data_IF_287951963724
#
_entry.id   IF_287951963724
#
_cell.length_a   1.000
_cell.length_b   1.000
_cell.length_c   1.000
_cell.angle_alpha   90.00
_cell.angle_beta   90.00
_cell.angle_gamma   90.00
#
_symmetry.space_group_name_H-M   'P 1'
#
loop_
_entity.id
_entity.type
_entity.pdbx_description
1 polymer ?
#
# COMPACT_ATOMS: atom_id res chain seq x y z
N UNK A 1 18.57 7.08 12.24
CA UNK A 1 17.49 6.63 11.22
C UNK A 1 16.03 5.95 12.36
N UNK A 2 16.93 4.96 12.84
CA UNK A 2 15.56 3.94 13.90
C UNK A 2 15.06 4.45 14.38
N UNK A 3 15.74 5.93 15.60
CA UNK A 3 15.11 6.31 16.53
C UNK A 3 13.32 6.90 15.21
N UNK A 4 13.74 7.51 14.09
CA UNK A 4 12.54 8.10 13.39
C UNK A 4 11.46 7.06 13.57
N UNK A 5 11.57 5.78 12.87
CA UNK A 5 10.85 4.62 12.62
C UNK A 5 10.46 4.45 13.89
N UNK A 6 11.23 4.10 15.39
CA UNK A 6 10.15 3.76 16.37
C UNK A 6 9.26 4.95 17.03
N UNK A 7 9.65 6.29 16.34
CA UNK A 7 8.70 7.47 16.68
C UNK A 7 7.72 7.07 16.12
N UNK A 8 7.66 6.51 14.56
CA UNK A 8 6.37 6.54 13.86
C UNK A 8 5.49 5.92 14.30
N UNK A 9 6.24 4.28 15.07
CA UNK A 9 5.76 3.24 16.06
C UNK A 9 5.04 3.46 17.02
N UNK A 10 5.38 4.07 17.96
CA UNK A 10 5.32 4.90 18.96
C UNK A 10 3.94 5.64 18.86
N UNK A 11 3.72 6.57 17.67
CA UNK A 11 2.86 7.31 17.74
C UNK A 11 1.58 7.00 17.34
N UNK A 12 1.41 5.39 16.20
CA UNK A 12 0.76 4.39 16.20
C UNK A 12 -0.19 3.49 17.03
N UNK A 13 0.96 3.40 18.33
CA UNK A 13 0.48 2.73 19.72
C UNK A 13 -1.26 2.43 20.29
N UNK A 14 -1.66 3.44 20.08
CA UNK A 14 -2.93 4.25 19.92
C UNK A 14 -3.86 3.71 19.10
N UNK A 15 -4.04 3.48 18.14
CA UNK A 15 -4.65 2.83 16.75
C UNK A 15 -4.59 1.83 16.43
N UNK A 16 -3.44 1.24 17.38
CA UNK A 16 -2.99 -0.35 16.50
C UNK A 16 -4.32 -1.44 16.66
N UNK A 17 -5.49 -1.14 17.66
CA UNK A 17 -6.42 -2.30 17.57
C UNK A 17 -7.29 -1.74 16.38
N UNK A 18 -7.53 -0.69 15.66
CA UNK A 18 -8.53 -0.72 14.68
C UNK A 18 -8.34 -1.17 13.51
N UNK A 19 -6.85 -1.67 12.91
CA UNK A 19 -6.50 -2.32 11.52
C UNK A 19 -7.13 -3.66 11.83
N UNK A 20 -7.25 -4.60 13.32
CA UNK A 20 -7.50 -5.79 13.27
C UNK A 20 -9.60 -5.87 13.33
N UNK A 21 -10.14 -4.77 13.36
CA UNK A 21 -11.38 -4.72 13.17
C UNK A 21 -11.42 -4.28 11.77
N UNK A 22 -10.66 -3.50 11.41
CA UNK A 22 -10.88 -3.19 9.95
C UNK A 22 -10.32 -4.59 8.79
N UNK A 23 -9.77 -5.47 9.35
CA UNK A 23 -9.71 -6.72 8.63
C UNK A 23 -10.13 -7.47 9.06
N UNK A 24 -11.11 -7.77 9.85
CA UNK A 24 -12.37 -8.60 10.23
C UNK A 24 -13.01 -8.08 9.16
N UNK A 25 -13.64 -6.70 9.36
CA UNK A 25 -14.61 -6.61 8.08
C UNK A 25 -14.24 -6.77 6.72
N UNK A 26 -13.53 -6.63 6.61
CA UNK A 26 -12.89 -6.25 4.75
C UNK A 26 -13.08 -8.05 4.64
N UNK A 27 -12.20 -9.17 5.67
CA UNK A 27 -12.09 -10.49 5.51
C UNK A 27 -13.56 -11.12 5.40
N UNK A 28 -14.59 -10.52 5.76
CA UNK A 28 -16.47 -11.20 5.66
C UNK A 28 -16.92 -10.69 4.39
N UNK A 29 -16.21 -9.50 4.14
CA UNK A 29 -16.67 -9.08 2.47
C UNK A 29 -16.40 -9.24 1.57
N UNK A 30 -14.98 -10.14 1.23
CA UNK A 30 -14.64 -10.46 0.55
C UNK A 30 -14.37 -12.32 0.55
N UNK A 31 -14.92 -12.88 1.16
CA UNK A 31 -15.13 -14.05 1.90
C UNK A 31 -15.16 -14.77 0.29
N UNK A 32 -16.30 -14.25 -0.69
CA UNK A 32 -16.61 -15.00 -2.06
C UNK A 32 -15.80 -15.05 -2.79
N UNK A 33 -14.90 -14.33 -2.80
CA UNK A 33 -13.31 -14.23 -3.32
C UNK A 33 -12.03 -14.48 -3.37
N UNK A 34 -11.40 -15.31 -4.20
CA UNK A 34 -10.43 -15.91 -4.12
C UNK A 34 -9.48 -14.89 -3.75
N UNK A 35 -8.63 -15.13 -3.00
CA UNK A 35 -7.77 -13.91 -2.24
C UNK A 35 -7.98 -12.77 -2.58
N UNK A 36 -8.87 -12.22 -2.44
CA UNK A 36 -9.64 -10.92 -1.84
C UNK A 36 -9.90 -11.04 -0.92
N UNK A 37 -9.81 -11.37 0.15
CA UNK A 37 -9.96 -11.21 1.91
C UNK A 37 -8.54 -10.56 2.49
N UNK A 38 -7.39 -11.49 1.93
CA UNK A 38 -6.20 -11.15 1.85
C UNK A 38 -5.48 -10.35 1.22
N UNK A 39 -6.30 -10.25 0.16
CA UNK A 39 -5.48 -8.48 -0.83
C UNK A 39 -5.73 -7.45 0.08
N UNK A 40 -7.71 -7.49 0.31
CA UNK A 40 -8.16 -6.15 0.51
C UNK A 40 -7.90 -5.88 1.79
N UNK A 41 -7.93 -6.98 3.01
CA UNK A 41 -7.19 -6.19 4.35
C UNK A 41 -5.98 -5.95 4.56
N UNK A 42 -5.16 -6.28 3.88
CA UNK A 42 -3.84 -5.98 3.99
C UNK A 42 -3.31 -4.92 3.40
N UNK A 43 -3.65 -4.36 2.23
CA UNK A 43 -4.01 -3.24 1.83
C UNK A 43 -4.51 -2.18 2.24
N UNK A 44 -5.41 -2.39 2.46
CA UNK A 44 -6.67 -1.39 3.58
C UNK A 44 -5.77 -1.02 4.94
N UNK A 45 -5.27 -2.21 5.45
CA UNK A 45 -4.46 -1.62 6.80
C UNK A 45 -3.21 -0.96 6.94
N UNK A 46 -2.83 -1.20 5.47
CA UNK A 46 -1.15 -0.60 5.21
C UNK A 46 -1.28 0.82 5.00
N UNK A 47 -2.92 1.09 4.10
CA UNK A 47 -3.02 2.50 3.69
C UNK A 47 -3.62 3.04 4.73
N UNK A 48 -4.68 2.52 5.86
CA UNK A 48 -4.95 3.33 6.95
C UNK A 48 -3.82 3.37 8.03
N UNK A 49 -2.93 2.31 8.65
CA UNK A 49 -1.58 3.03 9.22
C UNK A 49 -0.80 3.73 8.64
N UNK A 50 -0.49 4.49 7.19
CA UNK A 50 0.08 5.08 6.31
C UNK A 50 -0.62 6.44 6.41
N UNK A 51 -1.76 6.93 6.34
CA UNK A 51 -2.57 7.98 6.46
C UNK A 51 -2.55 8.36 7.93
N UNK A 52 -2.84 7.31 8.98
CA UNK A 52 -2.57 8.09 10.43
C UNK A 52 -1.49 8.14 10.91
N UNK A 53 -0.45 7.58 10.56
CA UNK A 53 0.89 8.34 10.58
C UNK A 53 0.73 9.29 10.04
N UNK A 54 0.76 9.79 9.00
CA UNK A 54 0.76 11.32 8.39
C UNK A 54 -0.19 12.13 8.97
N UNK A 55 -1.36 11.89 10.09
CA UNK A 55 -1.90 12.57 9.97
C UNK A 55 -1.49 13.13 11.74
N UNK A 56 -1.01 11.96 12.07
CA UNK A 56 0.11 12.71 13.40
C UNK A 56 0.71 13.08 13.42
N UNK A 57 1.93 12.90 12.49
CA UNK A 57 2.70 13.68 12.14
C UNK A 57 2.39 15.13 12.13
N UNK A 58 1.45 15.84 10.77
CA UNK A 58 0.48 16.94 11.15
C UNK A 58 0.16 17.42 11.81
N UNK A 59 -0.31 16.86 12.93
CA UNK A 59 -1.20 17.62 14.05
C UNK A 59 -0.55 17.48 15.55
N UNK A 60 1.05 16.83 15.28
CA UNK A 60 2.16 17.44 16.37
C UNK A 60 3.14 18.43 15.94
N UNK A 61 2.45 18.84 14.60
CA UNK A 61 3.97 19.71 13.87
C UNK A 61 5.44 19.13 13.47
N UNK A 62 5.28 17.79 13.50
CA UNK A 62 6.54 17.18 13.63
C UNK A 62 7.46 17.36 12.42
N UNK A 63 7.20 17.81 11.34
CA UNK A 63 8.23 18.23 10.09
C UNK A 63 8.47 19.59 10.78
N UNK A 64 7.97 20.07 11.33
CA UNK A 64 8.94 21.86 12.06
C UNK A 64 10.00 21.34 12.88
N UNK A 65 9.64 20.30 13.82
CA UNK A 65 10.62 19.98 14.79
C UNK A 65 11.70 19.12 14.67
N UNK A 66 11.36 18.30 13.06
CA UNK A 66 12.27 17.47 12.60
C UNK A 66 13.49 18.10 11.68
N UNK A 67 12.96 19.62 11.23
CA UNK A 67 13.68 20.50 10.71
C UNK A 67 15.10 21.21 11.67
N UNK A 68 14.36 21.89 12.87
CA UNK A 68 15.18 22.26 13.93
C UNK A 68 16.17 21.49 14.77
N UNK A 69 16.25 20.18 13.91
CA UNK A 69 17.17 19.15 14.98
C UNK A 69 18.15 18.84 13.26
N UNK A 70 19.65 18.76 13.79
CA UNK A 70 20.49 18.46 12.68
C UNK A 70 20.50 17.03 12.27
N UNK A 71 19.61 17.05 11.33
CA UNK A 71 18.96 15.64 10.70
C UNK A 71 19.21 15.52 9.21
N UNK A 72 19.54 14.88 8.20
CA UNK A 72 18.79 14.97 7.19
C UNK A 72 18.21 14.94 6.48
N UNK A 73 17.67 15.54 5.78
CA UNK A 73 16.40 15.71 5.34
C UNK A 73 16.19 14.39 3.81
N UNK A 74 16.92 13.84 3.90
CA UNK A 74 17.33 12.49 3.23
C UNK A 74 16.55 11.42 4.21
N UNK A 75 17.43 11.54 5.13
CA UNK A 75 17.02 10.51 6.30
C UNK A 75 15.18 10.41 6.97
N UNK A 76 14.98 11.66 6.89
CA UNK A 76 13.26 12.06 6.91
C UNK A 76 12.46 11.08 5.61
N UNK A 77 12.98 11.45 4.47
CA UNK A 77 11.89 10.99 3.21
C UNK A 77 12.02 9.51 3.63
N UNK A 78 13.39 9.21 3.73
CA UNK A 78 14.03 7.24 3.66
C UNK A 78 13.27 6.82 4.86
N UNK A 79 13.20 7.60 6.04
CA UNK A 79 11.97 6.97 7.06
C UNK A 79 10.88 6.48 6.75
N UNK A 80 10.29 7.45 6.27
CA UNK A 80 9.01 7.65 5.86
C UNK A 80 8.85 6.00 4.85
N UNK A 81 9.52 5.95 4.01
CA UNK A 81 9.14 4.83 3.14
C UNK A 81 10.01 3.20 3.53
N UNK A 82 11.20 3.73 4.48
CA UNK A 82 10.93 2.34 4.93
C UNK A 82 9.50 2.15 6.31
N UNK A 83 9.17 2.74 6.90
CA UNK A 83 7.76 2.74 7.82
C UNK A 83 6.64 2.06 7.34
N UNK A 84 6.69 1.74 5.82
CA UNK A 84 5.21 0.81 5.15
C UNK A 84 6.13 -0.67 5.12
N UNK A 85 7.37 -1.38 5.09
CA UNK A 85 7.46 -2.73 5.60
C UNK A 85 6.81 -3.07 6.67
N UNK A 86 7.25 -2.13 8.28
CA UNK A 86 5.99 -2.78 9.29
C UNK A 86 4.66 -2.62 9.19
N UNK A 87 4.33 -1.61 8.14
CA UNK A 87 2.84 -1.49 8.20
C UNK A 87 2.37 -2.37 7.05
N UNK A 88 2.96 -3.47 6.61
CA UNK A 88 2.52 -4.48 5.53
C UNK A 88 2.86 -5.45 6.38
N UNK A 89 3.59 -5.48 7.52
CA UNK A 89 3.78 -6.99 8.21
C UNK A 89 2.32 -6.78 9.34
N UNK A 90 2.04 -5.68 9.79
CA UNK A 90 0.82 -5.82 10.44
C UNK A 90 -0.34 -6.14 9.78
N UNK A 91 -0.47 -5.62 8.67
CA UNK A 91 -1.86 -6.23 7.74
C UNK A 91 -1.69 -7.65 7.76
N UNK A 92 -0.66 -8.07 7.48
CA UNK A 92 -0.63 -10.05 7.11
C UNK A 92 -1.59 -10.32 8.62
N UNK A 93 -0.38 -9.50 9.74
CA UNK A 93 -0.80 -10.38 11.01
C UNK A 93 -2.04 -10.22 11.22
N UNK A 94 -2.67 -9.01 11.13
CA UNK A 94 -4.27 -8.79 11.26
C UNK A 94 -5.05 -9.62 10.01
N UNK A 95 -4.69 -10.42 9.15
CA UNK A 95 -5.08 -11.42 8.53
C UNK A 95 -5.22 -12.30 9.03
N UNK A 96 -4.29 -12.77 9.64
CA UNK A 96 -3.93 -14.17 10.15
C UNK A 96 -4.49 -14.23 11.01
N UNK A 97 -4.93 -12.87 12.31
CA UNK A 97 -5.28 -12.90 13.80
C UNK A 97 -6.80 -13.59 13.13
N UNK A 98 -7.63 -12.77 11.99
CA UNK A 98 -8.93 -12.47 11.71
C UNK A 98 -9.26 -14.08 11.03
N UNK A 99 -8.11 -14.84 10.35
CA UNK A 99 -8.64 -16.53 9.89
C UNK A 99 -8.32 -17.43 11.30
N UNK A 100 -7.87 -16.88 12.32
CA UNK A 100 -7.83 -17.72 13.57
C UNK A 100 -8.61 -17.62 14.37
N UNK A 101 -9.14 -16.41 14.33
CA UNK A 101 -10.57 -16.35 15.02
C UNK A 101 -11.96 -16.88 14.34
N UNK A 102 -11.93 -16.57 13.26
CA UNK A 102 -12.80 -17.80 12.18
C UNK A 102 -12.80 -18.93 12.45
N UNK A 103 -11.40 -19.44 12.28
CA UNK A 103 -11.22 -21.14 12.73
C UNK A 103 -12.15 -21.26 14.33
N UNK A 104 -11.61 -20.57 15.05
CA UNK A 104 -11.81 -21.18 16.35
C UNK A 104 -13.48 -20.83 17.01
N UNK A 105 -14.25 -19.89 15.92
CA UNK A 105 -15.36 -19.25 16.38
C UNK A 105 -16.48 -20.12 15.36
N UNK A 106 -16.14 -21.00 14.71
CA UNK A 106 -17.08 -21.57 13.60
C UNK A 106 -17.83 -20.94 12.58
N UNK A 107 -17.31 -19.80 12.42
CA UNK A 107 -18.32 -19.02 11.68
C UNK A 107 -18.06 -19.25 9.79
N UNK A 108 -19.15 -19.23 9.61
CA UNK A 108 -19.53 -20.44 8.27
C UNK A 108 -18.37 -19.19 6.80
N UNK A 109 -17.45 -18.71 7.01
CA UNK A 109 -16.63 -18.09 6.27
C UNK A 109 -15.45 -18.85 5.93
N UNK A 110 -15.22 -19.48 4.59
CA UNK A 110 -14.09 -19.85 4.01
C UNK A 110 -12.83 -19.24 3.75
N UNK A 111 -11.75 -18.67 4.53
CA UNK A 111 -10.37 -17.87 4.04
C UNK A 111 -9.58 -18.54 3.54
N UNK A 112 -8.86 -17.94 2.10
CA UNK A 112 -8.08 -18.26 1.39
C UNK A 112 -6.49 -18.73 2.18
N UNK A 113 -5.82 -19.89 1.99
CA UNK A 113 -4.80 -19.61 3.04
C UNK A 113 -3.78 -18.77 2.28
N UNK A 114 -2.61 -18.28 3.19
CA UNK A 114 -1.58 -17.30 2.57
C UNK A 114 -0.85 -18.13 1.15
N UNK A 115 -0.77 -17.70 -0.04
CA UNK A 115 -0.29 -17.76 -0.82
C UNK A 115 0.52 -17.04 -1.23
N UNK A 116 2.24 -17.09 -1.94
CA UNK A 116 3.43 -16.23 -1.85
C UNK A 116 2.61 -15.62 -3.28
N UNK A 117 2.28 -16.00 -3.88
CA UNK A 117 2.15 -15.42 -5.58
C UNK A 117 1.30 -13.94 -4.57
N UNK A 118 -0.23 -13.93 -3.75
CA UNK A 118 -1.14 -13.05 -3.27
C UNK A 118 -0.28 -12.31 -2.19
N UNK A 119 0.36 -12.93 -1.46
CA UNK A 119 1.59 -11.98 -0.99
C UNK A 119 2.17 -10.59 -1.74
N UNK A 120 3.02 -11.33 -2.58
CA UNK A 120 3.95 -10.70 -4.02
C UNK A 120 3.09 -9.50 -4.52
N UNK A 121 1.61 -10.03 -4.82
CA UNK A 121 0.58 -9.36 -5.59
C UNK A 121 0.29 -7.95 -4.98
N UNK A 122 -0.15 -8.11 -3.21
CA UNK A 122 -0.37 -7.07 -2.61
C UNK A 122 0.68 -5.80 -2.43
N UNK A 123 2.39 -6.63 -2.07
CA UNK A 123 3.49 -5.75 -1.57
C UNK A 123 3.83 -4.80 -3.19
N UNK A 124 3.20 -5.56 -4.25
CA UNK A 124 3.31 -4.55 -5.39
C UNK A 124 2.16 -3.60 -5.40
N UNK A 125 1.10 -3.65 -4.85
CA UNK A 125 -0.01 -2.88 -5.09
C UNK A 125 0.19 -1.30 -3.53
N UNK A 126 0.81 -1.88 -2.77
CA UNK A 126 1.31 -1.29 -1.68
C UNK A 126 2.62 0.01 -2.35
N UNK A 127 3.18 -0.83 -2.94
CA UNK A 127 4.87 0.07 -3.27
C UNK A 127 3.87 1.47 -4.14
N UNK A 128 3.20 0.49 -5.41
CA UNK A 128 2.61 1.59 -6.29
C UNK A 128 1.79 2.60 -5.86
N UNK A 129 0.74 2.22 -4.98
CA UNK A 129 0.31 3.37 -3.98
C UNK A 129 0.76 4.46 -3.06
N UNK A 130 2.53 3.67 -3.01
CA UNK A 130 3.23 4.98 -2.18
C UNK A 130 3.75 6.04 -2.61
N UNK A 131 4.46 4.98 -4.06
CA UNK A 131 5.24 5.67 -5.36
C UNK A 131 4.27 6.63 -5.83
N UNK A 132 2.88 7.01 -5.95
CA UNK A 132 2.81 8.29 -5.87
C UNK A 132 2.04 8.70 -5.18
N UNK A 133 2.02 8.27 -3.57
CA UNK A 133 1.27 8.99 -2.45
C UNK A 133 2.49 10.23 -2.23
N UNK A 134 3.84 9.75 -1.68
CA UNK A 134 4.87 10.22 -0.83
C UNK A 134 5.05 10.98 -1.68
N UNK A 135 5.45 11.12 -2.85
CA UNK A 135 5.95 12.56 -3.87
C UNK A 135 5.12 13.76 -3.50
N UNK A 136 3.54 13.43 -3.52
CA UNK A 136 2.41 14.88 -3.73
C UNK A 136 2.72 14.94 -2.01
N UNK A 137 2.69 14.11 -0.76
CA UNK A 137 2.64 14.13 0.69
C UNK A 137 3.91 15.47 0.72
N UNK A 138 5.17 14.96 -0.02
CA UNK A 138 6.62 15.79 0.52
C UNK A 138 6.26 17.28 -0.17
N UNK A 139 5.14 17.27 -1.21
CA UNK A 139 5.33 18.22 -2.06
C UNK A 139 4.27 19.35 -1.42
N UNK A 140 3.10 18.84 -1.41
CA UNK A 140 1.85 19.69 -0.72
C UNK A 140 1.25 19.53 0.53
N UNK A 141 2.10 18.51 1.42
CA UNK A 141 2.04 18.07 3.14
C UNK A 141 0.60 17.20 2.84
N UNK A 142 0.15 17.23 4.51
CA UNK A 142 -1.00 16.30 4.33
C UNK A 142 -2.25 16.60 4.03
N UNK A 143 -2.79 17.84 4.81
CA UNK A 143 -3.80 18.40 4.02
C UNK A 143 -4.72 18.34 2.61
N UNK A 144 -3.70 18.98 1.68
CA UNK A 144 -3.86 18.02 0.11
C UNK A 144 -3.80 16.88 -0.40
N UNK A 145 -2.58 15.73 0.37
CA UNK A 145 -1.95 14.26 -0.34
C UNK A 145 -3.43 13.80 0.34
N UNK A 146 -4.28 14.52 1.68
CA UNK A 146 -5.00 12.99 2.08
C UNK A 146 -5.94 12.63 0.80
N UNK A 147 -6.71 13.58 0.50
CA UNK A 147 -7.82 13.63 -1.19
C UNK A 147 -6.81 12.67 -2.16
N UNK A 148 -5.40 13.05 -2.77
CA UNK A 148 -5.23 12.12 -3.16
C UNK A 148 -4.66 10.84 -2.70
N UNK A 149 -4.64 10.39 -1.80
CA UNK A 149 -4.88 9.21 -0.57
C UNK A 149 -5.94 8.60 -0.70
N UNK A 150 -6.89 9.15 -0.59
CA UNK A 150 -8.09 8.86 -0.82
C UNK A 150 -8.70 8.92 -2.03
N UNK A 151 -8.33 9.34 -3.11
CA UNK A 151 -8.79 9.05 -4.72
C UNK A 151 -8.07 7.70 -5.13
N UNK A 152 -6.51 7.19 -4.31
CA UNK A 152 -5.46 6.28 -5.10
C UNK A 152 -6.17 4.92 -4.33
N UNK A 153 -6.88 5.22 -3.06
CA UNK A 153 -7.61 4.32 -2.23
C UNK A 153 -8.67 3.66 -2.99
N UNK A 154 -9.73 4.41 -2.67
CA UNK A 154 -11.28 4.16 -3.87
C UNK A 154 -10.72 3.94 -5.20
N UNK A 155 -10.31 4.63 -5.87
CA UNK A 155 -10.09 4.37 -7.53
C UNK A 155 -9.03 2.90 -7.37
N UNK A 156 -8.42 2.70 -6.78
CA UNK A 156 -7.51 1.38 -7.01
C UNK A 156 -8.92 -0.04 -6.44
N UNK A 157 -9.54 0.42 -5.61
CA UNK A 157 -10.66 -0.32 -5.35
C UNK A 157 -11.71 -0.74 -5.97
N UNK A 158 -11.94 0.49 -6.31
CA UNK A 158 -13.21 0.01 -7.58
C UNK A 158 -12.50 -0.28 -8.77
N UNK A 159 -11.52 0.09 -9.16
CA UNK A 159 -10.90 -0.48 -10.42
C UNK A 159 -10.35 -2.22 -10.18
N UNK A 160 -10.16 -2.37 -8.74
CA UNK A 160 -10.04 -3.66 -8.66
C UNK A 160 -11.32 -4.46 -8.89
N UNK A 161 -12.20 -4.09 -8.07
CA UNK A 161 -13.27 -5.10 -8.61
C UNK A 161 -14.50 -4.76 -10.12
N UNK A 162 -14.15 -4.01 -10.66
CA UNK A 162 -14.88 -3.60 -11.85
C UNK A 162 -13.74 -4.73 -13.13
N UNK A 163 -12.51 -4.55 -12.64
CA UNK A 163 -11.51 -5.86 -13.16
C UNK A 163 -11.93 -7.64 -12.77
N UNK A 164 -12.76 -7.54 -11.49
CA UNK A 164 -12.61 -9.06 -11.25
C UNK A 164 -13.89 -9.28 -11.73
N UNK A 165 -14.64 -8.28 -12.26
CA UNK A 165 -16.37 -8.55 -12.24
C UNK A 165 -16.60 -8.39 -14.19
N UNK A 166 -15.84 -7.65 -14.88
CA UNK A 166 -15.95 -7.42 -16.20
C UNK A 166 -14.61 -7.69 -17.19
N UNK A 167 -13.72 -8.15 -16.47
CA UNK A 167 -12.56 -8.84 -16.71
C UNK A 167 -12.27 -7.50 -17.27
N UNK A 168 -10.82 -7.37 -18.72
CA UNK A 168 -10.57 -6.66 -19.21
C UNK A 168 -11.30 -5.82 -20.11
N UNK A 169 -12.42 -6.82 -20.63
CA UNK A 169 -13.48 -6.35 -21.35
C UNK A 169 -14.41 -5.38 -21.60
N UNK A 170 -14.73 -4.97 -20.74
CA UNK A 170 -15.56 -3.47 -19.74
C UNK A 170 -15.15 -1.96 -20.11
N UNK A 171 -13.55 -2.27 -20.24
CA UNK A 171 -12.83 -0.60 -19.97
C UNK A 171 -12.23 -0.72 -21.76
N UNK A 172 -12.44 -1.13 -22.14
CA UNK A 172 -11.36 -1.25 -23.58
C UNK A 172 -12.40 -0.45 -24.96
N UNK A 173 -11.46 0.34 -25.82
CA UNK A 173 -12.04 0.41 -26.77
C UNK A 173 -11.18 -0.66 -28.05
N UNK A 174 -11.50 -1.05 -29.04
CA UNK A 174 -10.27 -1.76 -30.12
C UNK A 174 -9.01 -1.54 -29.87
N UNK A 175 -8.63 -0.38 -30.04
CA UNK A 175 -7.68 0.12 -30.29
C UNK A 175 -6.50 -0.68 -28.79
N UNK A 176 -7.06 -0.08 -27.26
CA UNK A 176 -6.43 -1.10 -26.57
C UNK A 176 -6.03 -2.42 -26.17
N UNK A 177 -7.54 -3.21 -27.07
CA UNK A 177 -7.64 -4.33 -26.66
C UNK A 177 -6.71 -4.99 -27.55
N UNK A 178 -5.84 -4.73 -28.88
CA UNK A 178 -4.68 -5.25 -29.31
C UNK A 178 -3.31 -4.72 -28.68
N UNK A 179 -3.05 -3.60 -27.74
CA UNK A 179 -1.88 -3.41 -27.49
C UNK A 179 -1.82 -4.84 -26.00
N UNK A 180 -2.79 -4.80 -25.34
CA UNK A 180 -3.55 -5.85 -24.32
C UNK A 180 -2.87 -7.13 -24.42
N UNK A 181 -3.28 -7.62 -25.96
CA UNK A 181 -3.41 -8.97 -26.33
C UNK A 181 -2.00 -9.26 -26.97
N UNK A 182 -0.99 -8.28 -27.34
CA UNK A 182 0.43 -8.41 -27.86
C UNK A 182 0.72 -8.62 -26.32
N UNK A 183 0.73 -7.74 -25.20
CA UNK A 183 1.41 -8.05 -23.72
C UNK A 183 0.98 -9.41 -23.58
N UNK A 184 -0.15 -9.47 -23.27
CA UNK A 184 -0.88 -10.68 -22.85
C UNK A 184 0.14 -12.12 -23.43
N UNK A 185 -0.12 -12.12 -24.19
CA UNK A 185 0.73 -13.55 -25.69
C UNK A 185 2.13 -12.99 -25.18
N UNK A 186 2.90 -11.75 -25.29
CA UNK A 186 4.17 -11.54 -24.66
C UNK A 186 4.28 -12.82 -23.13
N UNK A 187 3.36 -11.99 -22.58
CA UNK A 187 3.79 -12.76 -21.37
C UNK A 187 3.39 -14.42 -21.02
N UNK A 188 2.90 -14.94 -22.04
CA UNK A 188 2.61 -16.01 -22.00
C UNK A 188 3.61 -16.48 -22.18
N UNK A 189 4.66 -16.53 -23.28
CA UNK A 189 5.62 -17.01 -23.74
C UNK A 189 7.10 -16.87 -22.69
N UNK A 190 6.47 -16.13 -21.69
CA UNK A 190 7.84 -15.82 -20.38
C UNK A 190 7.41 -17.27 -19.63
N UNK A 191 8.30 -17.33 -18.29
CA UNK A 191 8.44 -18.48 -17.26
C UNK A 191 8.14 -17.31 -16.23
N UNK A 192 7.50 -18.38 -14.99
CA UNK A 192 6.93 -17.39 -14.05
C UNK A 192 8.12 -16.91 -13.83
N UNK A 193 9.67 -17.03 -13.32
CA UNK A 193 10.67 -16.47 -12.60
C UNK A 193 11.24 -15.20 -13.48
N UNK A 194 10.74 -14.95 -14.66
CA UNK A 194 10.83 -14.23 -15.64
C UNK A 194 9.92 -13.39 -15.02
N UNK A 195 8.95 -13.50 -14.97
CA UNK A 195 7.66 -12.32 -14.84
C UNK A 195 7.63 -11.70 -13.34
N UNK A 196 7.93 -12.44 -12.94
CA UNK A 196 8.71 -12.07 -11.22
C UNK A 196 9.52 -11.09 -11.32
N UNK A 197 10.79 -11.51 -11.89
CA UNK A 197 12.23 -10.78 -12.11
C UNK A 197 11.70 -9.41 -12.83
N UNK A 198 11.03 -9.57 -13.81
CA UNK A 198 10.52 -8.14 -14.16
C UNK A 198 10.19 -7.32 -13.73
N UNK A 199 8.81 -7.46 -12.83
CA UNK A 199 8.07 -7.28 -11.86
C UNK A 199 9.09 -6.43 -10.38
N UNK A 200 10.12 -7.26 -9.89
CA UNK A 200 10.89 -6.97 -9.09
C UNK A 200 11.48 -5.73 -9.47
N UNK A 201 12.00 -5.87 -10.21
CA UNK A 201 12.68 -4.55 -11.75
C UNK A 201 11.86 -3.28 -11.50
N UNK A 202 10.54 -3.45 -11.99
CA UNK A 202 9.69 -2.22 -12.28
C UNK A 202 9.50 -1.39 -10.49
N UNK A 203 9.35 -2.25 -9.92
CA UNK A 203 8.95 -2.14 -8.54
C UNK A 203 10.35 -1.16 -7.97
N UNK A 204 11.04 -1.48 -8.16
CA UNK A 204 12.64 -0.89 -7.73
C UNK A 204 13.08 0.49 -8.86
N UNK A 205 12.78 0.33 -9.76
CA UNK A 205 12.72 1.55 -10.62
C UNK A 205 11.33 2.44 -10.33
N UNK A 206 9.95 2.13 -10.23
CA UNK A 206 9.19 3.26 -9.60
C UNK A 206 9.22 3.41 -7.80
N UNK A 207 9.97 2.79 -6.95
CA UNK A 207 10.40 3.06 -5.71
C UNK A 207 11.20 4.45 -6.08
N UNK A 208 12.59 4.14 -6.44
CA UNK A 208 13.29 5.12 -6.69
C UNK A 208 13.02 5.94 -7.44
N UNK A 209 12.03 6.04 -8.31
CA UNK A 209 12.20 7.41 -8.84
C UNK A 209 10.76 8.20 -8.06
N UNK A 210 10.04 8.16 -7.23
CA UNK A 210 9.21 8.15 -6.40
C UNK A 210 10.35 9.00 -5.06
N UNK A 211 11.20 8.13 -4.42
CA UNK A 211 11.90 8.37 -3.76
C UNK A 211 12.99 9.74 -4.23
N UNK A 212 13.59 9.77 -5.50
CA UNK A 212 13.87 10.96 -5.71
C UNK A 212 13.04 12.14 -5.94
N UNK A 213 11.97 11.96 -6.70
CA UNK A 213 11.14 13.36 -6.63
C UNK A 213 10.47 13.57 -5.26
N UNK A 214 10.23 13.18 -4.19
CA UNK A 214 9.88 13.31 -2.78
C UNK A 214 11.21 13.78 -2.24
N UNK A 215 12.60 13.50 -2.26
CA UNK A 215 13.82 14.25 -2.21
C UNK A 215 13.98 15.73 -2.84
N UNK A 216 13.36 15.54 -3.90
CA UNK A 216 13.39 17.22 -4.26
C UNK A 216 12.52 17.99 -4.08
N UNK A 217 11.46 17.33 -3.91
CA UNK A 217 10.40 18.36 -3.44
C UNK A 217 10.42 18.79 -2.21
N UNK A 218 10.52 18.01 -1.31
CA UNK A 218 11.45 18.23 0.15
C UNK A 218 12.29 18.97 -0.07
N UNK A 219 13.06 18.96 -0.25
CA UNK A 219 14.16 19.99 -0.43
C UNK A 219 14.07 21.44 -0.89
N UNK A 220 12.87 21.80 -1.70
CA UNK A 220 12.60 22.25 -2.10
C UNK A 220 11.74 23.75 -1.31
N UNK A 221 10.78 22.79 -0.25
CA UNK A 221 9.93 23.30 0.85
C UNK A 221 10.81 24.41 1.79
N UNK A 222 10.26 25.06 1.89
CA UNK A 222 9.87 26.12 2.60
C UNK A 222 9.29 26.35 3.93
N UNK A 223 9.82 26.34 5.16
CA UNK A 223 9.05 26.00 6.15
C UNK A 223 8.59 26.60 7.06
#
# INVERSE_FOLDING_TARGET
>A
MYKLLLKDFLLLKKVLWFPFIYAFGMSVAFSDTYAGALSASTIGVSYMLMIQACARDEKNKSELMLNSLPIRRRDIVLAKYLSIIPYAIIGILAYLLTQGIIYVTGFPITLSNLSFEVVFGVHIAIIGMISIYFPIYFKLGYLRSNIVATILFLGGFFLTIALIRNGLRGIYSPYTQNALNRVGNWVQTQTDWQIISYLIVLMLITLATSFFLSLRFYAKREF
#
